data_IF_770740620605
#
_entry.id   IF_770740620605
#
_cell.length_a   1.000
_cell.length_b   1.000
_cell.length_c   1.000
_cell.angle_alpha   90.00
_cell.angle_beta   90.00
_cell.angle_gamma   90.00
#
_symmetry.space_group_name_H-M   'P 1'
#
loop_
_entity.id
_entity.type
_entity.pdbx_description
1 polymer ?
#
# COMPACT_ATOMS: atom_id res chain seq x y z
N UNK A 1 20.29 -1.28 22.07
CA UNK A 1 19.26 -1.09 20.79
C UNK A 1 17.70 -0.71 21.62
N UNK A 2 17.20 0.45 21.46
CA UNK A 2 15.96 0.91 22.18
C UNK A 2 15.00 0.18 21.36
N UNK A 3 14.34 -0.88 22.60
CA UNK A 3 12.74 -1.43 22.02
C UNK A 3 12.03 -0.04 21.58
N UNK A 4 11.32 -0.12 20.79
CA UNK A 4 10.83 1.16 20.28
C UNK A 4 9.31 -0.25 20.06
N UNK A 5 8.69 0.12 21.31
CA UNK A 5 7.33 -0.51 21.42
C UNK A 5 6.33 0.07 20.29
N UNK A 6 6.56 -1.25 19.57
CA UNK A 6 6.00 -1.06 17.95
C UNK A 6 4.32 -1.63 19.12
N UNK A 7 3.37 -0.76 17.92
CA UNK A 7 2.02 -1.60 18.66
C UNK A 7 1.98 -3.24 18.41
N UNK A 8 1.16 -3.64 18.97
CA UNK A 8 0.77 -5.04 18.52
C UNK A 8 -0.31 -4.94 17.28
N UNK A 9 0.44 -5.70 15.77
CA UNK A 9 -0.79 -6.05 14.71
C UNK A 9 -1.76 -6.39 15.73
N UNK A 10 -2.85 -6.38 14.63
CA UNK A 10 -4.31 -6.77 15.32
C UNK A 10 -4.95 -7.10 13.50
N UNK A 11 -5.40 -8.21 13.75
CA UNK A 11 -6.42 -8.63 12.52
C UNK A 11 -7.62 -8.89 12.69
N UNK A 12 -8.64 -9.35 11.77
CA UNK A 12 -10.20 -9.76 12.30
C UNK A 12 -10.41 -11.29 13.23
N UNK A 13 -8.78 -11.43 12.59
CA UNK A 13 -8.80 -13.46 13.30
C UNK A 13 -7.80 -13.10 14.76
N UNK A 14 -7.63 -12.01 15.10
CA UNK A 14 -6.19 -11.96 16.08
C UNK A 14 -5.07 -11.74 15.52
N UNK A 15 -4.02 -11.45 16.62
CA UNK A 15 -2.94 -11.13 16.44
C UNK A 15 -2.00 -12.08 15.70
N UNK A 16 -1.21 -11.97 14.54
CA UNK A 16 -0.52 -12.88 13.47
C UNK A 16 1.11 -12.84 14.52
N UNK A 17 1.45 -14.29 13.86
CA UNK A 17 2.57 -14.54 14.47
C UNK A 17 3.35 -13.76 13.96
N UNK A 18 3.75 -13.35 12.73
CA UNK A 18 4.62 -12.32 12.29
C UNK A 18 3.89 -11.92 10.59
N UNK A 19 4.21 -10.64 10.61
CA UNK A 19 3.64 -10.15 8.96
C UNK A 19 5.31 -9.45 8.56
N UNK A 20 4.50 -9.46 7.36
CA UNK A 20 5.89 -8.66 6.28
C UNK A 20 4.86 -7.84 5.43
N UNK A 21 4.72 -6.23 5.49
CA UNK A 21 3.83 -5.07 4.63
C UNK A 21 4.57 -4.56 4.12
N UNK A 22 4.32 -4.38 2.69
CA UNK A 22 4.84 -3.58 1.68
C UNK A 22 4.08 -2.75 0.89
N UNK A 23 4.72 -1.59 0.50
CA UNK A 23 4.53 -0.42 -0.54
C UNK A 23 5.68 0.07 -1.42
N UNK A 24 4.75 0.25 -2.50
CA UNK A 24 5.91 0.67 -3.27
C UNK A 24 5.12 1.48 -4.75
N UNK A 25 5.78 2.22 -5.08
CA UNK A 25 5.10 3.41 -6.21
C UNK A 25 5.02 2.24 -7.98
N UNK A 26 5.57 1.13 -7.31
CA UNK A 26 5.86 0.38 -8.93
C UNK A 26 4.76 -0.62 -9.37
N UNK A 27 3.53 -0.70 -7.90
CA UNK A 27 2.31 -1.26 -7.78
C UNK A 27 1.53 -0.79 -7.17
N UNK A 28 0.00 -0.42 -7.90
CA UNK A 28 -0.59 0.41 -7.27
C UNK A 28 -1.56 -0.33 -5.60
N UNK A 29 -1.48 -1.28 -5.29
CA UNK A 29 -2.02 -2.03 -4.26
C UNK A 29 -0.42 -2.29 -3.08
N UNK A 30 -0.83 -2.32 -1.86
CA UNK A 30 0.14 -2.52 -0.72
C UNK A 30 -0.32 -4.41 -0.58
N UNK A 31 0.89 -4.85 -0.07
CA UNK A 31 0.94 -6.97 -0.04
C UNK A 31 1.19 -6.91 1.31
N UNK A 32 0.36 -7.45 1.64
CA UNK A 32 0.69 -8.09 3.29
C UNK A 32 0.81 -9.44 3.42
N UNK A 33 1.92 -10.02 3.90
CA UNK A 33 2.34 -11.52 4.26
C UNK A 33 1.78 -11.64 5.73
N UNK A 34 0.92 -12.37 6.06
CA UNK A 34 0.88 -13.19 7.28
C UNK A 34 1.18 -14.21 7.62
N UNK A 35 2.81 -14.52 8.45
CA UNK A 35 2.81 -16.05 9.38
C UNK A 35 2.12 -15.73 10.24
N UNK A 36 1.61 -17.16 9.99
CA UNK A 36 0.56 -17.80 11.21
C UNK A 36 -0.50 -16.77 12.01
N UNK A 37 -1.31 -17.39 12.37
CA UNK A 37 -2.06 -16.65 13.59
C UNK A 37 -1.14 -16.87 14.74
N UNK A 38 -0.12 -16.41 15.31
CA UNK A 38 -0.05 -16.61 16.88
C UNK A 38 -1.85 -17.01 17.28
N UNK A 39 -1.84 -18.10 17.67
CA UNK A 39 -3.11 -18.41 18.07
C UNK A 39 -3.12 -18.65 20.03
N UNK A 40 -3.55 -17.38 20.24
CA UNK A 40 -3.53 -17.26 21.32
C UNK A 40 -4.50 -18.02 22.10
N UNK A 41 -3.74 -19.30 22.36
CA UNK A 41 -4.58 -20.36 23.64
C UNK A 41 -4.67 -19.43 24.74
N UNK A 42 -5.52 -18.38 24.79
CA UNK A 42 -6.42 -18.29 25.76
C UNK A 42 -7.01 -19.19 26.06
N UNK A 43 -7.33 -20.30 27.34
CA UNK A 43 -7.58 -21.43 27.70
C UNK A 43 -9.38 -21.19 27.57
N UNK A 44 -10.05 -22.05 26.37
CA UNK A 44 -10.94 -22.13 26.58
C UNK A 44 -11.31 -21.47 24.80
N UNK A 45 -10.42 -21.68 23.84
CA UNK A 45 -10.74 -21.04 22.34
C UNK A 45 -10.58 -22.20 21.72
N UNK A 46 -11.83 -23.04 21.33
CA UNK A 46 -12.14 -23.97 20.61
C UNK A 46 -11.22 -24.06 18.66
N UNK A 47 -10.60 -24.71 18.52
CA UNK A 47 -9.85 -24.79 17.26
C UNK A 47 -11.28 -24.53 16.19
N UNK A 48 -12.63 -24.99 16.11
CA UNK A 48 -13.43 -24.65 15.38
C UNK A 48 -14.18 -22.88 15.22
N UNK A 49 -14.04 -22.43 16.03
CA UNK A 49 -13.89 -20.96 16.23
C UNK A 49 -13.66 -20.24 15.26
N UNK A 50 -14.63 -19.07 14.14
CA UNK A 50 -14.35 -18.50 13.14
C UNK A 50 -13.04 -18.01 13.45
N UNK A 51 -12.41 -17.56 14.76
CA UNK A 51 -10.96 -16.43 14.74
C UNK A 51 -9.97 -17.60 14.41
N UNK A 52 -10.30 -18.86 15.04
CA UNK A 52 -9.19 -20.10 14.62
C UNK A 52 -8.95 -20.54 13.26
N UNK A 53 -9.81 -20.42 12.45
CA UNK A 53 -9.46 -20.86 11.15
C UNK A 53 -8.88 -20.37 9.86
N UNK A 54 -7.72 -21.35 9.47
CA UNK A 54 -7.17 -20.71 8.61
C UNK A 54 -7.86 -19.64 7.65
N UNK A 55 -6.89 -18.72 6.99
CA UNK A 55 -7.55 -18.30 5.87
C UNK A 55 -8.37 -18.31 4.78
N UNK A 56 -8.57 -18.04 3.60
CA UNK A 56 -9.11 -18.94 2.08
C UNK A 56 -9.25 -17.48 1.01
N UNK A 57 -8.65 -18.02 0.28
CA UNK A 57 -8.38 -17.03 -1.10
C UNK A 57 -9.81 -16.52 -1.18
N UNK A 58 -9.45 -15.47 -1.30
CA UNK A 58 -11.05 -14.36 -1.62
C UNK A 58 -11.47 -13.66 -0.37
N UNK A 59 -11.35 -14.12 1.01
CA UNK A 59 -11.55 -13.97 2.08
C UNK A 59 -10.61 -11.96 2.43
N UNK A 60 -11.51 -11.33 2.99
CA UNK A 60 -11.26 -10.14 3.35
C UNK A 60 -10.42 -10.01 4.93
N UNK A 61 -9.16 -9.41 5.03
CA UNK A 61 -8.10 -8.81 5.12
C UNK A 61 -8.30 -7.43 5.83
N UNK A 62 -7.94 -7.24 7.46
CA UNK A 62 -7.76 -5.86 7.54
C UNK A 62 -6.62 -6.20 8.96
N UNK A 63 -5.90 -5.30 8.54
CA UNK A 63 -4.88 -5.13 9.54
C UNK A 63 -4.59 -3.76 10.28
N UNK A 64 -4.17 -3.66 11.48
CA UNK A 64 -4.09 -2.33 12.33
C UNK A 64 -2.82 -2.64 13.31
N UNK A 65 -2.36 -1.54 13.05
CA UNK A 65 -1.43 -1.50 14.16
C UNK A 65 -0.99 0.16 14.60
N UNK A 66 -1.67 0.47 15.56
CA UNK A 66 -1.74 2.28 16.02
C UNK A 66 -3.07 2.59 15.25
N UNK A 67 -3.20 2.11 14.31
CA UNK A 67 -4.27 2.42 13.23
C UNK A 67 -4.84 1.61 12.10
N UNK A 68 -5.53 2.03 11.37
CA UNK A 68 -5.82 1.16 10.16
C UNK A 68 -4.82 1.07 8.95
N UNK A 69 -3.86 -0.27 9.07
CA UNK A 69 -2.52 0.37 8.20
C UNK A 69 -2.90 -0.53 6.98
N UNK A 70 -3.78 -1.66 6.81
CA UNK A 70 -3.80 -2.54 5.12
C UNK A 70 -5.05 -3.40 5.28
N UNK A 71 -6.15 -3.07 4.39
CA UNK A 71 -7.26 -3.55 3.81
C UNK A 71 -7.16 -4.46 2.23
N UNK A 72 -7.52 -5.14 2.06
CA UNK A 72 -7.42 -6.56 0.83
C UNK A 72 -8.02 -7.96 1.25
N UNK A 73 -7.78 -8.48 0.46
CA UNK A 73 -8.49 -9.98 0.57
C UNK A 73 -7.16 -10.85 -0.16
N UNK A 74 -7.25 -11.70 0.80
CA UNK A 74 -6.30 -13.18 0.54
C UNK A 74 -6.21 -13.55 -0.78
N UNK A 75 -5.29 -13.99 -1.30
CA UNK A 75 -4.58 -14.17 -3.03
C UNK A 75 -4.35 -15.69 -2.97
N UNK A 76 -3.60 -16.27 -2.16
CA UNK A 76 -3.09 -17.13 -2.06
C UNK A 76 -2.55 -17.62 -0.47
N UNK A 77 -2.31 -18.58 -0.35
CA UNK A 77 -2.07 -19.34 0.76
C UNK A 77 -0.57 -20.41 0.40
N UNK A 78 0.64 -19.28 0.89
CA UNK A 78 2.05 -20.18 0.83
C UNK A 78 1.98 -21.59 1.80
N UNK A 79 1.08 -21.90 2.74
CA UNK A 79 1.45 -22.68 3.68
C UNK A 79 -0.33 -22.57 4.13
N UNK A 80 -0.75 -23.56 5.23
CA UNK A 80 -2.31 -23.85 5.77
C UNK A 80 -1.97 -22.63 6.74
N UNK A 81 -0.79 -22.51 7.63
CA UNK A 81 -1.19 -21.50 8.19
C UNK A 81 -0.78 -20.03 8.12
N UNK A 82 -0.31 -19.86 6.39
CA UNK A 82 0.21 -18.79 5.66
C UNK A 82 -0.81 -17.68 5.03
N UNK A 83 -0.90 -16.40 5.05
CA UNK A 83 -2.04 -15.63 3.53
C UNK A 83 -1.04 -14.61 3.03
N UNK A 84 -1.09 -14.45 2.03
CA UNK A 84 -0.43 -13.16 1.18
C UNK A 84 -2.10 -12.85 0.78
N UNK A 85 -2.20 -11.39 1.49
CA UNK A 85 -3.33 -10.44 0.94
C UNK A 85 -2.81 -9.16 -0.12
N UNK A 86 -3.53 -8.99 -1.26
CA UNK A 86 -3.29 -7.62 -1.79
C UNK A 86 -4.21 -6.81 -1.36
N UNK A 87 -3.98 -5.45 -1.02
CA UNK A 87 -5.20 -4.50 -1.09
C UNK A 87 -5.72 -4.37 -2.52
N UNK A 88 -6.79 -2.89 -2.68
CA UNK A 88 -7.46 -2.96 -3.49
C UNK A 88 -8.35 -4.13 -4.72
N UNK A 89 -9.14 -5.06 -4.08
CA UNK A 89 -8.89 -6.39 -5.20
C UNK A 89 -10.23 -5.97 -5.51
N UNK A 90 -10.52 -4.95 -5.46
CA UNK A 90 -12.15 -3.78 -6.52
C UNK A 90 -11.44 -3.66 -7.77
N UNK A 91 -10.46 -3.58 -7.92
CA UNK A 91 -9.75 -2.19 -9.03
C UNK A 91 -8.76 -3.99 -9.43
N UNK A 92 -9.02 -4.61 -9.33
CA UNK A 92 -8.24 -6.05 -10.01
C UNK A 92 -9.44 -6.71 -11.29
N UNK A 93 -10.63 -6.43 -11.05
CA UNK A 93 -12.26 -6.80 -11.71
C UNK A 93 -11.74 -5.66 -12.95
N UNK A 94 -12.29 -6.77 -14.27
CA UNK A 94 -12.33 -5.90 -15.58
C UNK A 94 -13.95 -4.94 -15.22
N UNK A 95 -12.88 -3.83 -15.95
CA UNK A 95 -14.21 -2.98 -16.41
C UNK A 95 -14.27 -2.91 -17.97
N UNK A 96 -15.92 -2.95 -18.39
CA UNK A 96 -16.48 -4.01 -19.20
C UNK A 96 -16.27 -2.67 -20.18
N UNK A 97 -16.28 -2.55 -21.90
CA UNK A 97 -15.93 -1.79 -22.97
C UNK A 97 -17.12 -0.39 -22.79
N UNK A 98 -16.22 0.64 -22.79
CA UNK A 98 -17.27 1.63 -22.72
C UNK A 98 -16.80 2.80 -23.98
N UNK A 99 -18.07 3.13 -24.91
CA UNK A 99 -17.30 4.62 -25.64
C UNK A 99 -17.97 6.15 -24.91
N UNK A 100 -16.85 6.46 -25.03
CA UNK A 100 -17.46 8.43 -23.96
C UNK A 100 -17.37 8.88 -25.05
N UNK A 101 -18.26 10.14 -25.66
CA UNK A 101 -18.31 11.47 -26.47
C UNK A 101 -18.11 13.02 -25.37
N UNK A 102 -17.54 13.64 -25.91
CA UNK A 102 -16.93 15.09 -25.36
C UNK A 102 -16.97 14.64 -23.68
N UNK A 103 -16.13 13.55 -23.01
CA UNK A 103 -15.66 13.62 -21.87
C UNK A 103 -14.88 13.95 -21.62
N UNK A 104 -14.58 14.14 -19.82
CA UNK A 104 -13.33 13.76 -18.99
C UNK A 104 -12.84 12.66 -18.59
N UNK A 105 -11.52 13.06 -17.81
CA UNK A 105 -10.81 12.11 -17.62
C UNK A 105 -11.30 11.13 -16.41
N UNK A 106 -11.86 12.66 -15.26
CA UNK A 106 -12.55 12.39 -14.20
C UNK A 106 -14.18 11.43 -14.26
N UNK A 107 -14.67 11.59 -15.48
CA UNK A 107 -16.23 10.81 -15.87
C UNK A 107 -15.82 9.73 -16.67
N UNK A 108 -14.81 9.60 -16.94
CA UNK A 108 -14.00 7.53 -17.37
C UNK A 108 -13.72 7.20 -15.94
N UNK A 109 -13.28 7.84 -15.37
CA UNK A 109 -12.59 7.29 -13.97
C UNK A 109 -13.58 6.84 -12.98
N UNK A 110 -14.61 7.69 -13.13
CA UNK A 110 -15.68 7.75 -12.24
C UNK A 110 -16.28 6.53 -13.02
N UNK A 111 -17.13 6.34 -14.13
CA UNK A 111 -17.65 4.89 -14.68
C UNK A 111 -16.92 3.46 -14.57
N UNK A 112 -15.24 3.93 -14.40
CA UNK A 112 -14.63 2.67 -13.74
C UNK A 112 -14.87 2.17 -12.41
N UNK A 113 -14.98 3.65 -11.30
CA UNK A 113 -14.75 3.42 -10.17
C UNK A 113 -16.19 2.43 -9.43
N UNK A 114 -17.51 3.40 -10.65
CA UNK A 114 -18.64 2.49 -10.58
C UNK A 114 -18.86 1.25 -10.81
N UNK A 115 -18.16 0.82 -11.96
CA UNK A 115 -17.96 -0.65 -12.75
C UNK A 115 -17.41 -1.53 -11.53
N UNK A 116 -16.37 -1.27 -11.11
CA UNK A 116 -16.33 -1.98 -9.41
C UNK A 116 -16.19 -1.60 -8.17
N UNK A 117 -16.93 -1.11 -7.94
CA UNK A 117 -17.27 -0.81 -6.46
C UNK A 117 -16.59 -0.27 -5.73
N UNK A 118 -14.89 0.18 -6.63
CA UNK A 118 -13.78 0.89 -5.61
C UNK A 118 -13.75 2.24 -4.85
N UNK A 119 -13.32 2.35 -4.24
CA UNK A 119 -13.00 3.94 -3.39
C UNK A 119 -11.86 4.92 -4.45
N UNK A 120 -11.80 5.55 -4.79
CA UNK A 120 -10.68 6.47 -5.30
C UNK A 120 -10.79 8.02 -4.65
N UNK A 121 -9.72 8.38 -4.97
CA UNK A 121 -8.99 10.23 -4.77
C UNK A 121 -8.33 10.29 -6.26
N UNK A 122 -9.10 10.80 -6.77
CA UNK A 122 -8.62 11.69 -8.24
C UNK A 122 -7.59 12.78 -8.09
N UNK A 123 -6.70 13.09 -8.60
CA UNK A 123 -5.61 14.33 -8.19
C UNK A 123 -6.08 15.13 -9.92
N UNK A 124 -6.71 14.89 -10.07
CA UNK A 124 -7.03 15.60 -12.20
C UNK A 124 -7.26 16.62 -11.85
N UNK A 125 -6.96 17.66 -13.02
CA UNK A 125 -7.60 19.03 -12.69
C UNK A 125 -8.37 19.21 -13.13
N UNK A 126 -9.63 19.93 -12.95
CA UNK A 126 -11.18 19.90 -13.22
C UNK A 126 -11.08 20.70 -14.80
N UNK A 127 -9.81 21.22 -15.30
CA UNK A 127 -9.73 22.42 -16.08
C UNK A 127 -9.39 21.39 -17.49
N UNK A 128 -9.53 20.01 -17.45
CA UNK A 128 -9.11 18.90 -18.56
C UNK A 128 -10.03 19.36 -19.65
N UNK A 129 -8.98 19.03 -21.16
CA UNK A 129 -10.00 18.94 -22.31
C UNK A 129 -10.89 17.88 -22.33
N UNK A 130 -12.32 17.92 -22.60
CA UNK A 130 -12.93 17.15 -22.65
C UNK A 130 -12.92 16.48 -24.28
N UNK A 131 -12.81 15.31 -24.66
CA UNK A 131 -12.64 14.68 -25.87
C UNK A 131 -13.33 13.04 -25.82
N UNK A 132 -13.53 12.68 -27.08
CA UNK A 132 -14.11 11.29 -27.56
C UNK A 132 -13.26 10.11 -26.90
N UNK A 133 -13.77 8.94 -25.87
CA UNK A 133 -12.95 8.07 -25.44
C UNK A 133 -13.48 6.78 -26.07
N UNK A 134 -12.83 5.72 -26.03
CA UNK A 134 -13.24 4.32 -25.92
C UNK A 134 -12.13 3.93 -24.66
N UNK A 135 -12.91 3.09 -23.82
CA UNK A 135 -12.42 2.34 -23.23
C UNK A 135 -12.19 0.79 -23.62
N UNK A 136 -11.51 0.07 -23.91
CA UNK A 136 -10.95 -1.32 -23.80
C UNK A 136 -11.91 -2.18 -23.05
N UNK A 137 -11.64 -3.20 -23.00
CA UNK A 137 -11.99 -4.26 -21.80
C UNK A 137 -10.64 -4.58 -21.18
N UNK A 138 -10.02 -4.24 -20.06
CA UNK A 138 -9.10 -4.07 -19.08
C UNK A 138 -9.50 -4.05 -17.53
N UNK A 139 -8.29 -4.58 -17.10
CA UNK A 139 -8.73 -4.59 -15.17
C UNK A 139 -8.47 -2.97 -14.92
N UNK A 140 -9.53 -2.81 -13.89
CA UNK A 140 -9.69 -1.32 -13.41
C UNK A 140 -8.74 -0.10 -13.38
N UNK A 141 -7.92 -0.84 -12.42
CA UNK A 141 -6.27 -0.13 -12.23
C UNK A 141 -5.43 -0.05 -13.64
N UNK A 142 -5.54 -0.69 -14.72
CA UNK A 142 -4.91 -0.42 -16.11
C UNK A 142 -5.64 0.58 -16.65
N UNK A 143 -7.46 0.72 -16.87
CA UNK A 143 -7.83 1.50 -17.47
C UNK A 143 -7.75 2.75 -16.96
N UNK A 144 -7.46 2.82 -15.60
CA UNK A 144 -7.45 4.16 -14.98
C UNK A 144 -5.92 4.55 -15.34
N UNK A 145 -4.70 3.70 -15.72
CA UNK A 145 -3.80 4.25 -16.14
C UNK A 145 -4.01 4.74 -17.72
N UNK A 146 -4.64 4.10 -18.52
CA UNK A 146 -5.04 4.52 -19.54
C UNK A 146 -5.97 5.75 -19.96
N UNK A 147 -6.84 6.06 -19.11
CA UNK A 147 -7.53 7.41 -18.97
C UNK A 147 -6.29 8.40 -19.09
N UNK A 148 -5.06 8.59 -17.47
CA UNK A 148 -4.50 9.50 -17.30
C UNK A 148 -3.50 9.39 -18.59
N UNK A 149 -2.97 8.65 -19.41
CA UNK A 149 -2.20 8.31 -20.26
C UNK A 149 -2.80 9.53 -21.64
N UNK A 150 -4.32 9.35 -21.74
CA UNK A 150 -5.25 9.07 -22.70
C UNK A 150 -5.26 11.02 -23.05
N UNK A 151 -5.04 11.39 -21.43
CA UNK A 151 -5.35 12.91 -21.25
C UNK A 151 -4.37 13.28 -21.08
N UNK A 152 -2.78 12.83 -21.54
CA UNK A 152 -1.58 13.49 -21.09
C UNK A 152 -0.99 14.22 -19.81
N UNK A 153 -1.69 13.09 -18.47
CA UNK A 153 -1.07 12.95 -17.31
C UNK A 153 0.54 12.34 -17.63
N UNK A 154 1.60 13.03 -17.30
CA UNK A 154 2.93 12.63 -17.17
C UNK A 154 3.21 12.72 -15.80
N UNK A 155 4.13 11.84 -15.17
CA UNK A 155 4.71 11.30 -13.92
C UNK A 155 3.60 11.16 -12.95
N UNK A 156 2.70 10.92 -13.14
CA UNK A 156 1.22 10.26 -12.19
C UNK A 156 1.81 9.19 -11.12
N UNK A 157 1.44 9.17 -10.11
CA UNK A 157 1.47 7.83 -9.44
C UNK A 157 -0.15 7.10 -9.03
N UNK A 158 -0.12 5.76 -9.01
CA UNK A 158 -1.10 5.13 -8.77
C UNK A 158 -1.02 4.20 -7.29
N UNK A 159 -1.42 3.84 -6.56
CA UNK A 159 -0.96 3.89 -4.99
C UNK A 159 -1.63 3.78 -4.21
N UNK A 160 -1.92 2.71 -3.12
CA UNK A 160 -2.97 2.58 -2.50
C UNK A 160 -3.28 3.27 -1.41
N UNK A 161 -3.76 4.09 -0.74
CA UNK A 161 -4.14 4.97 0.71
C UNK A 161 -4.91 4.29 1.99
N UNK A 162 -4.38 4.72 2.77
CA UNK A 162 -5.19 3.73 3.78
C UNK A 162 -6.77 3.83 3.98
N UNK A 163 -7.22 2.59 4.56
CA UNK A 163 -9.26 2.64 4.25
C UNK A 163 -8.88 1.66 2.73
N UNK A 164 -7.78 1.11 2.00
CA UNK A 164 -8.18 1.11 0.90
C UNK A 164 -8.76 1.08 -0.08
N UNK A 165 -8.40 3.09 -0.36
CA UNK A 165 -8.63 3.88 -1.21
C UNK A 165 -7.52 3.96 -2.35
N UNK A 166 -8.08 3.92 -3.40
CA UNK A 166 -6.62 4.06 -4.60
C UNK A 166 -6.69 5.75 -4.74
N UNK A 167 -5.79 6.23 -4.85
CA UNK A 167 -4.95 7.25 -5.38
C UNK A 167 -4.39 7.44 -6.35
N UNK A 168 -4.80 8.42 -7.46
CA UNK A 168 -4.49 8.68 -8.73
C UNK A 168 -4.09 10.18 -9.49
N UNK A 169 -2.85 10.23 -9.57
CA UNK A 169 -2.46 11.54 -9.79
C UNK A 169 -1.56 12.13 -9.61
N UNK A 170 -1.05 13.51 -9.70
CA UNK A 170 0.75 14.12 -9.66
C UNK A 170 0.75 13.74 -8.19
N UNK A 171 2.05 13.37 -7.30
CA UNK A 171 2.28 12.46 -6.37
C UNK A 171 2.30 13.71 -5.58
N UNK A 172 2.24 14.97 -5.78
CA UNK A 172 2.56 16.43 -4.52
C UNK A 172 0.94 16.35 -4.11
N UNK A 173 -0.34 16.19 -5.14
CA UNK A 173 -0.92 15.97 -4.40
C UNK A 173 -1.75 15.19 -4.05
N UNK A 174 -1.00 13.77 -3.49
CA UNK A 174 -1.05 12.59 -2.67
C UNK A 174 -1.41 13.15 -1.34
N UNK A 175 -2.84 12.64 -0.88
CA UNK A 175 -2.63 12.62 1.03
C UNK A 175 -1.55 12.24 1.56
N UNK A 176 -0.45 11.24 0.78
CA UNK A 176 0.01 10.97 1.91
C UNK A 176 2.00 11.86 1.25
N UNK A 177 1.60 12.38 0.44
CA UNK A 177 2.96 13.67 -0.09
C UNK A 177 3.60 14.70 1.02
N UNK A 178 2.48 15.17 2.07
CA UNK A 178 2.37 15.74 3.32
C UNK A 178 3.38 15.43 4.44
N UNK A 179 3.08 13.81 4.63
CA UNK A 179 3.45 13.15 5.66
C UNK A 179 5.44 13.43 5.70
N UNK A 180 5.93 13.64 7.05
CA UNK A 180 7.11 13.76 7.22
C UNK A 180 7.64 12.91 8.41
N UNK A 181 8.51 12.36 8.58
CA UNK A 181 9.33 11.31 9.46
C UNK A 181 11.03 11.77 9.63
N UNK A 182 11.02 11.93 10.89
CA UNK A 182 12.94 12.11 10.64
C UNK A 182 13.26 10.71 11.83
N UNK A 183 14.50 10.08 11.38
CA UNK A 183 15.28 9.16 11.90
C UNK A 183 16.80 9.14 12.09
N UNK A 184 17.44 8.97 12.96
CA UNK A 184 18.51 8.97 13.47
C UNK A 184 19.14 8.34 13.89
N UNK A 185 19.19 7.78 15.68
CA UNK A 185 19.56 6.40 16.19
C UNK A 185 18.70 5.11 15.72
N UNK A 186 17.68 5.44 15.30
CA UNK A 186 16.68 4.16 14.52
C UNK A 186 17.24 4.01 13.22
N UNK A 187 18.33 4.33 12.95
CA UNK A 187 19.16 4.03 11.77
C UNK A 187 20.22 2.97 11.79
N UNK A 188 19.69 1.55 11.34
CA UNK A 188 20.43 0.28 11.28
C UNK A 188 21.86 0.61 10.60
N UNK A 189 21.33 0.80 8.70
CA UNK A 189 22.15 1.11 8.18
C UNK A 189 21.89 1.90 6.84
N UNK A 190 22.69 2.53 6.63
CA UNK A 190 22.23 3.10 4.63
C UNK A 190 23.16 2.45 3.78
N UNK A 191 22.41 2.38 2.66
CA UNK A 191 23.03 1.98 1.30
C UNK A 191 22.42 2.50 0.19
N UNK A 192 24.05 2.86 -0.71
CA UNK A 192 23.24 3.57 -1.68
C UNK A 192 22.89 2.77 -2.82
N UNK A 193 22.03 3.11 -3.79
CA UNK A 193 21.57 2.34 -4.65
C UNK A 193 21.77 2.63 -6.11
N UNK A 194 22.27 4.20 -6.48
CA UNK A 194 22.58 5.16 -7.52
C UNK A 194 22.71 6.41 -7.15
N UNK A 195 22.63 7.08 -8.32
CA UNK A 195 22.73 8.93 -8.17
C UNK A 195 21.40 8.97 -7.41
N UNK A 196 20.95 9.72 -5.96
CA UNK A 196 20.54 10.01 -5.41
C UNK A 196 19.37 9.20 -4.65
N UNK A 197 19.56 7.94 -5.14
CA UNK A 197 18.77 6.91 -4.76
C UNK A 197 19.37 5.78 -2.77
N UNK A 198 18.96 6.07 -2.22
CA UNK A 198 19.26 5.20 -0.97
C UNK A 198 18.28 3.85 -0.27
N UNK A 199 18.70 2.85 -0.28
CA UNK A 199 18.28 1.60 0.91
C UNK A 199 18.40 2.41 2.53
N UNK A 200 17.55 2.21 3.43
CA UNK A 200 17.44 2.64 4.49
C UNK A 200 17.15 1.28 5.40
N UNK A 201 17.53 0.72 6.43
CA UNK A 201 17.30 -0.15 6.99
C UNK A 201 16.98 0.26 8.88
N UNK A 202 15.74 0.77 9.20
CA UNK A 202 15.89 1.09 10.70
C UNK A 202 14.44 0.62 11.32
N UNK A 203 14.43 0.83 12.53
CA UNK A 203 13.42 0.27 13.54
C UNK A 203 11.86 0.78 13.04
N UNK A 204 10.82 0.00 13.16
CA UNK A 204 9.48 -0.23 12.48
C UNK A 204 8.68 1.51 12.66
N UNK A 205 8.58 1.83 11.58
CA UNK A 205 7.74 2.86 11.73
C UNK A 205 6.39 2.74 10.45
N UNK A 206 5.43 2.27 11.73
CA UNK A 206 3.99 1.70 11.21
C UNK A 206 3.00 3.11 10.29
N UNK A 207 3.68 4.00 10.67
CA UNK A 207 3.00 5.40 10.23
C UNK A 207 3.69 5.91 8.80
N UNK A 208 4.67 4.99 8.03
CA UNK A 208 5.34 5.75 7.06
C UNK A 208 4.46 4.85 5.45
N UNK A 209 4.54 6.16 4.94
CA UNK A 209 4.11 6.06 3.73
C UNK A 209 4.66 5.59 2.54
N UNK A 210 4.50 5.47 1.01
CA UNK A 210 5.08 5.67 0.02
C UNK A 210 4.64 7.06 -0.05
N UNK A 211 5.45 8.26 -0.71
CA UNK A 211 5.66 9.74 -1.17
C UNK A 211 5.70 10.25 0.29
N UNK A 212 5.88 9.65 1.47
CA UNK A 212 6.28 10.46 2.60
C UNK A 212 7.85 11.21 2.86
N UNK A 213 8.18 12.23 3.23
CA UNK A 213 9.17 12.41 3.28
C UNK A 213 9.63 11.83 4.21
N UNK A 214 11.41 10.84 4.36
CA UNK A 214 11.97 10.78 5.66
C UNK A 214 12.91 11.25 5.92
N UNK A 215 13.48 12.10 6.93
CA UNK A 215 14.95 12.88 7.12
C UNK A 215 15.68 12.00 7.86
N UNK A 216 17.04 11.57 7.21
CA UNK A 216 18.03 10.51 7.87
C UNK A 216 18.85 11.12 8.70
N UNK A 217 19.56 11.35 9.31
CA UNK A 217 20.56 11.78 10.11
C UNK A 217 21.17 10.22 10.30
N UNK A 218 22.20 9.78 9.54
CA UNK A 218 22.87 8.72 9.42
C UNK A 218 24.67 9.16 9.19
N UNK A 219 25.87 8.22 9.05
CA UNK A 219 27.17 8.94 8.86
C UNK A 219 27.55 8.75 7.17
N UNK A 220 26.65 7.85 6.68
CA UNK A 220 26.66 7.81 5.36
C UNK A 220 25.18 8.80 4.38
N UNK A 221 24.83 8.95 5.13
CA UNK A 221 23.76 10.02 4.27
C UNK A 221 22.95 10.86 5.53
N UNK A 222 23.27 12.47 4.87
CA UNK A 222 22.39 13.08 5.65
C UNK A 222 21.38 13.70 5.32
N UNK A 223 20.08 13.65 4.96
CA UNK A 223 18.90 14.47 4.24
C UNK A 223 17.73 13.77 4.07
N UNK A 224 17.13 14.44 3.15
CA UNK A 224 15.47 13.98 2.76
C UNK A 224 15.15 13.06 2.13
N UNK A 225 15.04 12.23 1.89
CA UNK A 225 14.48 10.78 1.31
C UNK A 225 12.85 10.97 0.53
N UNK A 226 12.82 11.02 -0.13
CA UNK A 226 11.32 10.37 -0.52
C UNK A 226 10.76 9.31 -0.38
N UNK A 227 10.29 8.84 -0.26
CA UNK A 227 10.05 7.13 0.34
C UNK A 227 9.17 7.05 -1.42
N UNK A 228 9.42 5.81 -2.11
CA UNK A 228 9.88 5.21 -3.44
C UNK A 228 9.10 3.83 -2.97
N UNK A 229 9.38 3.38 -2.06
CA UNK A 229 9.21 1.73 -2.20
C UNK A 229 8.94 1.73 0.17
N UNK A 230 8.49 0.67 0.82
CA UNK A 230 9.19 0.27 1.80
C UNK A 230 8.74 -0.86 2.62
N UNK A 231 9.23 -1.97 3.11
CA UNK A 231 8.75 -2.87 3.44
C UNK A 231 9.00 -3.19 5.63
N UNK A 232 8.19 -3.29 6.01
CA UNK A 232 7.90 -3.69 7.14
C UNK A 232 8.21 -4.90 7.42
N UNK A 233 8.68 -5.20 8.15
CA UNK A 233 8.93 -6.69 9.04
C UNK A 233 8.30 -7.03 10.02
N UNK A 234 7.96 -7.48 10.49
CA UNK A 234 7.57 -8.00 12.42
C UNK A 234 7.29 -9.15 12.65
N UNK A 235 8.22 -9.76 13.27
CA UNK A 235 8.59 -11.23 13.52
C UNK A 235 8.58 -11.45 14.96
N UNK A 236 8.42 -13.25 15.68
CA UNK A 236 9.04 -13.24 16.73
C UNK A 236 10.69 -12.86 16.71
N UNK A 237 11.54 -13.10 16.13
CA UNK A 237 12.58 -12.87 15.39
C UNK A 237 13.44 -11.46 15.43
N UNK A 238 12.82 -10.68 14.47
CA UNK A 238 13.17 -9.43 13.86
C UNK A 238 11.76 -8.36 14.26
N UNK A 239 12.24 -7.21 14.18
CA UNK A 239 11.01 -5.85 13.64
C UNK A 239 12.00 -4.74 13.09
N UNK A 240 11.62 -4.39 12.15
CA UNK A 240 12.82 -3.69 10.70
C UNK A 240 11.86 -3.03 10.37
N UNK A 241 11.69 -2.24 9.35
CA UNK A 241 11.27 -1.15 8.57
C UNK A 241 12.39 -1.10 7.02
N UNK A 242 12.47 -1.67 6.09
CA UNK A 242 13.02 -1.53 5.01
C UNK A 242 12.90 0.13 4.09
N UNK A 243 13.37 0.67 3.96
CA UNK A 243 12.86 1.76 2.47
C UNK A 243 13.57 1.96 1.50
N UNK A 244 13.16 1.91 0.59
CA UNK A 244 13.99 2.90 -0.66
C UNK A 244 13.45 4.15 -0.99
N UNK A 245 14.32 5.28 -1.19
CA UNK A 245 14.12 6.40 -1.23
C UNK A 245 14.97 7.55 -2.00
N UNK A 246 14.26 8.90 -2.49
CA UNK A 246 14.87 9.43 -3.46
C UNK A 246 15.51 10.46 -2.71
N UNK A 247 16.32 10.42 -2.88
CA UNK A 247 17.38 12.31 -2.20
C UNK A 247 16.31 13.43 -3.48
N UNK A 248 15.50 14.22 -2.76
CA UNK A 248 15.30 15.64 -3.59
C UNK A 248 16.39 16.82 -3.77
#
# INVERSE_FOLDING_TARGET
MNLVHVPKPETQKGTPAGLVFHESLHVPWRTLHLQGHAFSAQEGVRPSDEGTRPFRPGESVRLTLGGPLFQGAIQGLPAPAEGVAWGLPEWRREAGPQGFRDVRAEEVAGYIQGAVGGKAVWGFAPTMPKRHYALPRVTAWEGILMVLQAWGFRGVVLHELDGGILYAGPPQKSPNYGGSHRVGEEVAWVRPLGPGRYHVRMAPLPSLRVLNLLWVDHPVYRGALRVEEHRLVLTPKEAYHEVIGRAG
#
